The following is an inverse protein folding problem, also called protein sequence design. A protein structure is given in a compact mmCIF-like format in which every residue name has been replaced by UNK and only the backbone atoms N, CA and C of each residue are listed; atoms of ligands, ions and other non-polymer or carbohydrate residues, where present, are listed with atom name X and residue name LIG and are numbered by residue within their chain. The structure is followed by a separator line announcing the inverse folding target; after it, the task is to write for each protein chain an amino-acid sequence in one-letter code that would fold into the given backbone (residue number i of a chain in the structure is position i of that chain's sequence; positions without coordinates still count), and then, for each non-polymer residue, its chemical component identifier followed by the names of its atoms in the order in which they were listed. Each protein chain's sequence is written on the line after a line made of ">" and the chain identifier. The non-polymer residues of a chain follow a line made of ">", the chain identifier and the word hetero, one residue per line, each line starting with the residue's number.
data_IF_991036150521
#
_entry.id   IF_991036150521
#
_cell.length_a   1.000
_cell.length_b   1.000
_cell.length_c   1.000
_cell.angle_alpha   90.00
_cell.angle_beta   90.00
_cell.angle_gamma   90.00
#
_symmetry.space_group_name_H-M   'P 1'
#
loop_
_entity.id
_entity.type
_entity.pdbx_description
1 polymer ?
#
# COMPACT_ATOMS: atom_id res chain seq x y z
N UNK A 1 19.53 -1.10 15.27
CA UNK A 1 18.35 -1.62 14.68
C UNK A 1 17.49 -0.78 14.46
N UNK A 2 17.05 0.73 15.05
CA UNK A 2 16.21 1.37 14.36
C UNK A 2 15.81 1.67 12.64
N UNK A 3 17.01 2.40 11.68
CA UNK A 3 16.96 2.28 10.65
C UNK A 3 16.38 1.53 9.53
N UNK A 4 17.08 0.03 10.02
CA UNK A 4 16.94 -1.19 8.77
C UNK A 4 15.20 -1.97 9.07
N UNK A 5 15.12 -1.45 10.36
CA UNK A 5 13.05 -1.63 11.17
C UNK A 5 12.51 -0.78 10.21
N UNK A 6 13.12 0.71 9.91
CA UNK A 6 12.48 1.61 9.24
C UNK A 6 12.29 2.01 7.99
N UNK A 7 13.56 1.23 7.09
CA UNK A 7 14.15 1.07 5.93
C UNK A 7 12.92 -0.41 4.93
N UNK A 8 12.61 -1.11 6.21
CA UNK A 8 11.89 -2.54 5.55
C UNK A 8 10.35 -2.15 5.64
N UNK A 9 10.01 -1.12 6.43
CA UNK A 9 8.69 -0.71 6.16
C UNK A 9 8.06 0.04 5.35
N UNK A 10 9.11 1.02 5.26
CA UNK A 10 9.62 2.15 3.66
C UNK A 10 9.30 1.12 2.41
N UNK A 11 9.89 0.05 2.49
CA UNK A 11 9.94 -0.72 1.63
C UNK A 11 8.36 -1.67 1.35
N UNK A 12 7.98 -2.50 2.18
CA UNK A 12 6.81 -2.95 2.04
C UNK A 12 5.70 -2.07 1.89
N UNK A 13 6.01 -0.77 2.52
CA UNK A 13 4.64 0.27 1.90
C UNK A 13 4.78 0.44 0.59
N UNK A 14 6.14 1.03 0.11
CA UNK A 14 6.18 0.83 -1.34
C UNK A 14 5.33 0.26 -2.19
N UNK A 15 5.90 -1.34 -1.90
CA UNK A 15 5.27 -2.15 -2.82
C UNK A 15 3.93 -2.95 -2.47
N UNK A 16 3.27 -2.38 -1.42
CA UNK A 16 1.97 -2.37 -0.81
C UNK A 16 1.09 -1.76 -1.72
N UNK A 17 1.80 0.12 -1.82
CA UNK A 17 0.86 0.80 -2.47
C UNK A 17 0.96 0.49 -4.01
N UNK A 18 2.25 0.34 -4.40
CA UNK A 18 2.23 0.15 -5.95
C UNK A 18 0.98 -0.98 -6.34
N UNK A 19 1.35 -2.25 -6.07
CA UNK A 19 0.26 -3.63 -6.13
C UNK A 19 -1.10 -2.83 -6.11
N UNK A 20 -1.25 -1.84 -4.44
CA UNK A 20 -2.61 -1.62 -4.70
C UNK A 20 -2.99 -1.06 -5.96
N UNK A 21 -2.34 0.12 -5.88
CA UNK A 21 -2.62 0.75 -7.17
C UNK A 21 -2.90 0.09 -8.50
N UNK A 22 -1.90 -0.70 -9.03
CA UNK A 22 -2.45 -1.36 -9.99
C UNK A 22 -3.01 -2.06 -10.20
N UNK A 23 -3.90 -2.91 -9.16
CA UNK A 23 -5.09 -4.00 -9.02
C UNK A 23 -6.06 -3.06 -9.26
N UNK A 24 -6.01 -2.14 -7.87
CA UNK A 24 -7.56 -1.44 -7.73
C UNK A 24 -8.01 -0.30 -9.45
N UNK A 25 -6.74 -0.21 -10.15
CA UNK A 25 -7.75 0.20 -11.35
C UNK A 25 -8.14 -0.59 -12.06
N UNK A 26 -7.73 -1.57 -12.70
CA UNK A 26 -8.12 -2.82 -13.59
C UNK A 26 -9.90 -3.12 -12.70
N UNK A 27 -9.57 -3.39 -11.89
CA UNK A 27 -11.01 -3.69 -10.54
C UNK A 27 -11.85 -2.62 -10.99
N UNK A 28 -12.11 -1.37 -10.78
CA UNK A 28 -12.49 -0.64 -10.79
C UNK A 28 -13.27 -0.39 -11.91
N UNK A 29 -12.48 -0.39 -13.44
CA UNK A 29 -12.85 -0.58 -14.85
C UNK A 29 -13.74 -1.68 -15.09
N UNK A 30 -13.55 -2.76 -14.51
CA UNK A 30 -14.15 -4.26 -14.42
C UNK A 30 -15.66 -4.24 -13.58
N UNK A 31 -15.80 -3.49 -13.01
CA UNK A 31 -17.15 -3.02 -12.01
C UNK A 31 -16.95 -4.05 -10.80
N UNK A 32 -16.11 -4.46 -10.44
CA UNK A 32 -15.49 -5.47 -9.50
C UNK A 32 -15.06 -4.72 -8.51
N UNK A 33 -16.34 -4.09 -7.64
CA UNK A 33 -15.94 -3.27 -6.79
C UNK A 33 -15.50 -3.66 -5.02
N UNK A 34 -16.00 -5.46 -4.81
CA UNK A 34 -15.53 -6.09 -3.72
C UNK A 34 -13.42 -6.11 -3.84
N UNK A 35 -13.12 -6.67 -4.94
CA UNK A 35 -11.65 -6.78 -5.44
C UNK A 35 -11.12 -4.70 -5.06
N UNK A 36 -11.74 -3.80 -5.67
CA UNK A 36 -11.54 -2.70 -5.83
C UNK A 36 -11.72 -2.67 -4.32
N UNK A 37 -12.60 -2.54 -3.74
CA UNK A 37 -12.04 -2.04 -2.03
C UNK A 37 -11.10 -2.65 -1.19
N UNK A 38 -10.50 -4.14 -1.67
CA UNK A 38 -9.44 -5.00 -0.84
C UNK A 38 -8.09 -4.19 -1.65
N UNK A 39 -7.86 -4.14 -3.21
CA UNK A 39 -7.07 -2.99 -3.19
C UNK A 39 -6.69 -1.89 -2.65
N UNK A 40 -7.97 -0.99 -2.52
CA UNK A 40 -7.79 0.20 -1.30
C UNK A 40 -7.34 0.28 -0.25
N UNK A 41 -7.90 -0.28 0.35
CA UNK A 41 -7.23 -1.16 1.65
C UNK A 41 -5.85 -1.03 1.81
N UNK A 42 -5.59 -1.94 0.72
CA UNK A 42 -4.15 -1.84 0.78
C UNK A 42 -2.72 -1.15 0.15
N UNK A 43 -3.73 0.10 -0.36
CA UNK A 43 -3.42 1.24 -0.56
C UNK A 43 -3.29 1.98 0.94
N UNK A 44 -3.87 2.32 1.82
CA UNK A 44 -4.21 2.66 2.81
C UNK A 44 -2.89 1.91 4.02
N UNK A 45 -2.83 0.86 3.92
CA UNK A 45 -2.26 0.16 4.85
C UNK A 45 -0.75 0.64 4.58
N UNK A 46 -0.28 0.48 2.94
CA UNK A 46 0.86 0.84 2.44
C UNK A 46 1.41 2.37 2.89
N UNK A 47 0.39 3.22 2.27
CA UNK A 47 0.57 4.86 2.90
C UNK A 47 0.90 4.91 4.29
N UNK A 48 -0.26 4.25 4.95
CA UNK A 48 0.70 4.58 6.98
C UNK A 48 1.70 3.32 7.18
N UNK A 49 2.22 2.30 6.29
CA UNK A 49 3.35 2.04 6.73
C UNK A 49 4.14 2.70 6.01
N UNK A 50 4.56 3.57 5.44
CA UNK A 50 5.31 4.78 4.85
C UNK A 50 5.53 5.75 5.52
N UNK A 51 4.72 6.13 6.01
CA UNK A 51 4.65 7.16 7.29
C UNK A 51 4.78 6.78 8.54
N UNK A 52 4.70 5.77 9.08
CA UNK A 52 5.71 5.25 9.93
C UNK A 52 6.79 4.96 9.48
N UNK A 53 7.33 4.81 8.06
CA UNK A 53 8.66 4.37 8.34
C UNK A 53 9.48 5.87 8.18
N UNK A 54 8.86 6.62 7.46
CA UNK A 54 9.34 8.42 7.21
C UNK A 54 9.11 9.42 8.93
N UNK A 55 7.74 8.90 9.35
CA UNK A 55 7.58 9.68 10.58
C UNK A 55 8.72 9.17 11.40
N UNK A 56 9.26 10.52 12.16
CA UNK A 56 10.66 10.59 12.88
C UNK A 56 10.04 9.76 14.16
#
# INVERSE_FOLDING_TARGET
>A
MKKNTKNIFALIGVIGTVLGIVSAIPFFLNKIYNLAIISVILIIIGLVLLAFAFGD
#
